data_IF_544425651957
#
_entry.id   IF_544425651957
#
_cell.length_a   1.000
_cell.length_b   1.000
_cell.length_c   1.000
_cell.angle_alpha   90.00
_cell.angle_beta   90.00
_cell.angle_gamma   90.00
#
_symmetry.space_group_name_H-M   'P 1'
#
loop_
_entity.id
_entity.type
_entity.pdbx_description
1 polymer ?
#
# COMPACT_ATOMS: atom_id res chain seq x y z
N UNK A 1 -0.96 24.39 -3.18
CA UNK A 1 -1.85 23.77 -4.19
C UNK A 1 -0.56 23.15 -5.33
N UNK A 2 -0.49 22.12 -5.95
CA UNK A 2 0.43 21.87 -6.84
C UNK A 2 -0.12 21.64 -8.38
N UNK A 3 0.67 22.23 -9.30
CA UNK A 3 0.13 21.63 -10.59
C UNK A 3 0.96 19.90 -10.97
N UNK A 4 0.74 19.87 -11.92
CA UNK A 4 1.38 18.24 -12.22
C UNK A 4 2.59 18.29 -12.88
N UNK A 5 3.30 19.45 -13.64
CA UNK A 5 4.54 20.05 -13.62
C UNK A 5 5.24 19.53 -12.55
N UNK A 6 4.80 20.56 -11.56
CA UNK A 6 5.49 20.77 -10.25
C UNK A 6 5.53 19.30 -9.58
N UNK A 7 4.26 18.46 -9.41
CA UNK A 7 3.97 17.36 -9.13
C UNK A 7 4.92 16.25 -9.77
N UNK A 8 5.04 16.45 -11.26
CA UNK A 8 5.50 15.30 -11.45
C UNK A 8 7.62 15.54 -11.29
N UNK A 9 8.03 16.69 -10.85
CA UNK A 9 9.20 17.28 -10.64
C UNK A 9 9.59 16.67 -8.95
N UNK A 10 8.75 16.67 -8.00
CA UNK A 10 8.53 16.64 -6.99
C UNK A 10 8.67 15.44 -6.92
N UNK A 11 7.74 14.24 -7.42
CA UNK A 11 7.71 13.10 -7.12
C UNK A 11 8.93 12.27 -7.82
N UNK A 12 9.63 12.81 -8.84
CA UNK A 12 10.93 12.29 -9.36
C UNK A 12 11.99 12.76 -7.81
N UNK A 13 11.70 13.82 -8.08
CA UNK A 13 12.80 14.14 -6.72
C UNK A 13 12.80 13.17 -5.73
N UNK A 14 11.71 13.03 -5.21
CA UNK A 14 11.28 12.30 -3.78
C UNK A 14 11.55 10.97 -4.08
N UNK A 15 11.24 10.00 -5.42
CA UNK A 15 11.25 8.59 -5.98
C UNK A 15 12.85 9.13 -6.29
N UNK A 16 13.43 9.75 -6.48
CA UNK A 16 15.00 9.69 -6.88
C UNK A 16 15.84 9.77 -5.65
N UNK A 17 15.86 10.59 -4.35
CA UNK A 17 16.16 10.64 -3.13
C UNK A 17 15.72 9.27 -2.45
N UNK A 18 14.58 8.97 -2.29
CA UNK A 18 14.59 7.85 -1.90
C UNK A 18 14.90 6.44 -2.21
N UNK A 19 15.04 6.48 -3.59
CA UNK A 19 15.80 5.13 -4.15
C UNK A 19 17.57 5.75 -4.04
N UNK A 20 17.68 6.13 -4.27
CA UNK A 20 19.09 6.55 -3.97
C UNK A 20 19.15 6.47 -2.50
N UNK A 21 18.64 7.39 -1.57
CA UNK A 21 19.11 7.43 -0.34
C UNK A 21 18.14 6.19 0.62
N UNK A 22 17.61 5.22 0.16
CA UNK A 22 17.24 4.47 0.95
C UNK A 22 17.36 3.04 0.11
N UNK A 23 18.34 2.96 -0.53
CA UNK A 23 18.41 1.86 -1.85
C UNK A 23 19.15 0.75 -0.81
N UNK A 24 19.69 0.51 0.35
CA UNK A 24 20.28 -0.38 0.96
C UNK A 24 18.69 -0.58 2.00
N UNK A 25 18.49 0.36 2.70
CA UNK A 25 17.78 0.37 3.25
C UNK A 25 16.15 -0.40 2.82
N UNK A 26 15.77 0.07 1.85
CA UNK A 26 14.57 -0.45 1.39
C UNK A 26 14.89 -2.13 1.09
N UNK A 27 16.08 -2.54 0.35
CA UNK A 27 16.52 -3.69 -0.14
C UNK A 27 16.68 -4.22 1.47
N UNK A 28 16.98 -3.48 2.40
CA UNK A 28 17.12 -4.67 3.24
C UNK A 28 15.54 -4.82 4.20
N UNK A 29 14.84 -4.25 3.71
CA UNK A 29 13.19 -3.93 4.12
C UNK A 29 12.87 -4.52 3.45
N UNK A 30 12.81 -4.57 2.63
CA UNK A 30 12.49 -5.57 1.32
C UNK A 30 12.32 -6.69 1.62
N UNK A 31 13.61 -7.51 1.34
CA UNK A 31 14.22 -8.57 1.75
C UNK A 31 13.33 -9.08 3.02
N UNK A 32 13.23 -8.20 4.17
CA UNK A 32 12.54 -9.03 5.75
C UNK A 32 10.84 -8.63 5.45
N UNK A 33 10.48 -8.02 4.60
CA UNK A 33 9.03 -7.20 4.55
C UNK A 33 8.24 -8.11 3.49
N UNK A 34 9.26 -9.03 2.82
CA UNK A 34 8.41 -9.73 1.70
C UNK A 34 8.10 -10.84 2.05
N UNK A 35 8.49 -11.83 3.08
CA UNK A 35 7.74 -12.83 3.60
C UNK A 35 6.24 -12.32 4.39
N UNK A 36 6.42 -10.87 5.12
CA UNK A 36 5.28 -10.48 5.75
C UNK A 36 4.10 -10.21 4.61
N UNK A 37 4.35 -9.84 3.40
CA UNK A 37 3.94 -9.16 2.52
C UNK A 37 2.97 -10.09 1.82
N UNK A 38 4.38 -10.87 1.48
CA UNK A 38 3.93 -12.48 0.88
C UNK A 38 2.69 -13.27 1.68
N UNK A 39 2.86 -13.10 2.76
CA UNK A 39 2.16 -14.28 3.50
C UNK A 39 0.84 -13.44 3.57
N UNK A 40 0.95 -11.67 3.77
CA UNK A 40 -0.29 -11.08 3.31
C UNK A 40 -1.63 -11.41 2.11
N UNK A 41 -0.80 -11.48 1.30
CA UNK A 41 -1.52 -11.35 -0.30
C UNK A 41 -1.94 -12.69 0.09
N UNK A 42 -1.11 -13.76 0.14
CA UNK A 42 -1.76 -15.30 0.69
C UNK A 42 -2.76 -15.51 1.47
N UNK A 43 -2.96 -15.06 2.54
CA UNK A 43 -4.20 -15.06 3.51
C UNK A 43 -4.91 -14.51 2.82
N UNK A 44 -5.16 -13.27 2.03
CA UNK A 44 -6.03 -12.07 1.80
C UNK A 44 -7.12 -13.06 0.29
N UNK A 45 -5.46 -14.04 -0.36
CA UNK A 45 -6.34 -14.63 -1.39
C UNK A 45 -7.54 -15.99 -0.74
N UNK A 46 -6.71 -16.52 0.19
CA UNK A 46 -7.48 -17.42 0.77
C UNK A 46 -9.13 -16.93 1.31
N UNK A 47 -8.84 -15.97 2.23
CA UNK A 47 -10.15 -15.14 2.07
C UNK A 47 -11.36 -15.05 1.63
N UNK A 48 -10.84 -14.45 -0.15
CA UNK A 48 -11.59 -14.00 -0.85
C UNK A 48 -11.73 -14.96 -1.34
N UNK A 49 -11.42 -16.47 -1.78
CA UNK A 49 -12.01 -17.94 -2.23
C UNK A 49 -13.04 -18.03 -0.92
N UNK A 50 -12.88 -18.30 -0.14
CA UNK A 50 -13.53 -18.49 0.76
C UNK A 50 -14.89 -18.07 0.90
N UNK A 51 -14.67 -16.40 0.68
CA UNK A 51 -15.80 -15.71 1.02
C UNK A 51 -16.07 -15.31 -0.56
N UNK A 52 -15.98 -15.90 -2.18
CA UNK A 52 -16.05 -14.95 -2.71
C UNK A 52 -16.44 -13.73 -3.49
N UNK A 53 -14.76 -13.32 -3.01
CA UNK A 53 -14.54 -11.64 -2.67
C UNK A 53 -13.56 -11.32 -3.85
N UNK A 54 -13.68 -10.27 -4.33
CA UNK A 54 -12.41 -9.98 -5.33
C UNK A 54 -11.40 -9.40 -4.37
N UNK A 55 -10.16 -9.86 -4.44
CA UNK A 55 -8.60 -9.78 -4.14
C UNK A 55 -8.20 -8.18 -4.29
N UNK A 56 -8.62 -7.80 -5.53
CA UNK A 56 -7.81 -6.31 -5.61
C UNK A 56 -8.90 -5.37 -4.72
N UNK A 57 -9.96 -5.44 -4.88
CA UNK A 57 -11.24 -4.78 -3.95
C UNK A 57 -11.10 -4.98 -2.36
N UNK A 58 -11.00 -6.07 -1.95
CA UNK A 58 -10.48 -6.43 -0.86
C UNK A 58 -9.82 -5.78 -0.14
N UNK A 59 -8.48 -5.62 -1.00
CA UNK A 59 -6.66 -5.12 -0.72
C UNK A 59 -7.25 -3.35 -0.59
N UNK A 60 -8.06 -3.31 -1.41
CA UNK A 60 -7.97 -1.76 -1.41
C UNK A 60 -8.82 -0.93 -0.52
N UNK A 61 -9.52 -2.09 -0.10
CA UNK A 61 -10.63 -1.62 1.32
C UNK A 61 -10.09 -1.49 2.37
N UNK A 62 -8.71 -2.59 2.29
CA UNK A 62 -8.48 -2.81 3.97
C UNK A 62 -7.00 -0.95 3.46
N UNK A 63 -6.82 -1.18 2.94
CA UNK A 63 -5.26 -0.31 2.12
C UNK A 63 -5.92 1.26 2.70
N UNK A 64 -7.41 1.65 2.26
CA UNK A 64 -8.36 2.77 2.52
C UNK A 64 -8.49 3.09 4.15
N UNK A 65 -9.03 1.48 4.62
CA UNK A 65 -8.99 1.95 6.17
C UNK A 65 -7.47 2.40 7.03
N UNK A 66 -6.91 1.70 6.28
CA UNK A 66 -5.19 2.31 7.00
C UNK A 66 -4.94 3.84 6.90
N UNK A 67 -5.66 4.34 5.79
CA UNK A 67 -5.08 5.90 5.09
C UNK A 67 -3.93 6.17 4.76
N UNK A 68 -3.23 5.02 4.65
CA UNK A 68 -1.49 5.34 4.48
C UNK A 68 -1.53 5.50 2.62
N UNK A 69 -2.43 7.08 2.56
CA UNK A 69 -1.56 7.61 1.31
C UNK A 69 -1.20 9.23 1.06
N UNK A 70 -1.22 9.62 -0.15
CA UNK A 70 -0.88 11.10 0.07
C UNK A 70 -1.79 11.84 -0.64
N UNK A 71 -2.42 12.95 -0.25
CA UNK A 71 -3.34 13.62 -0.94
C UNK A 71 -2.92 14.78 -1.44
N UNK A 72 -3.26 15.00 -3.15
CA UNK A 72 -2.85 15.71 -4.01
C UNK A 72 -3.97 16.76 -4.54
N UNK A 73 -3.90 17.75 -4.76
CA UNK A 73 -4.58 18.92 -5.13
C UNK A 73 -3.86 18.83 -6.80
N UNK A 74 -5.10 18.41 -8.31
CA UNK A 74 -4.33 18.61 -9.45
C UNK A 74 -5.61 18.94 -9.82
N UNK A 75 -4.93 19.61 -11.20
CA UNK A 75 -5.87 20.39 -12.27
C UNK A 75 -6.53 19.09 -13.28
N UNK A 76 -7.65 19.28 -13.30
CA UNK A 76 -8.77 18.06 -14.02
C UNK A 76 -8.51 17.52 -15.24
N UNK A 77 -7.74 19.11 -15.77
CA UNK A 77 -7.17 17.93 -17.44
C UNK A 77 -6.32 17.17 -17.10
N UNK A 78 -5.05 17.14 -16.24
CA UNK A 78 -3.82 16.90 -15.57
C UNK A 78 -4.34 15.38 -15.18
N UNK A 79 -5.37 14.90 -14.24
CA UNK A 79 -6.17 13.72 -13.72
C UNK A 79 -5.70 12.69 -14.20
N UNK A 80 -6.20 12.21 -15.46
CA UNK A 80 -5.70 11.08 -16.58
C UNK A 80 -4.01 10.79 -16.32
N UNK A 81 -3.34 11.40 -16.13
CA UNK A 81 -1.91 11.60 -16.49
C UNK A 81 -1.47 11.24 -14.90
N UNK A 82 -1.94 12.00 -14.15
CA UNK A 82 -1.60 11.89 -12.54
C UNK A 82 -1.58 9.97 -12.41
N UNK A 83 -2.87 9.72 -12.44
CA UNK A 83 -3.26 8.54 -11.93
C UNK A 83 -2.47 7.63 -13.24
N UNK A 84 -2.76 7.77 -14.54
CA UNK A 84 -1.66 6.49 -14.73
C UNK A 84 -0.24 6.19 -14.38
N UNK A 85 0.63 7.63 -13.98
CA UNK A 85 2.06 7.45 -13.48
C UNK A 85 1.99 6.83 -12.23
N UNK A 86 1.00 7.51 -11.12
CA UNK A 86 0.87 6.41 -9.80
C UNK A 86 -0.01 4.99 -10.13
N UNK A 87 -0.58 4.94 -10.75
CA UNK A 87 -1.15 3.27 -10.81
C UNK A 87 0.24 2.19 -11.80
N UNK A 88 0.80 2.85 -12.47
CA UNK A 88 1.76 2.38 -13.61
C UNK A 88 2.72 1.49 -12.37
N UNK A 89 2.79 1.84 -11.38
CA UNK A 89 3.97 1.34 -10.09
C UNK A 89 3.26 0.19 -9.88
N UNK A 90 2.67 -0.32 -9.84
CA UNK A 90 2.03 -1.92 -9.60
C UNK A 90 0.35 -2.15 -9.36
N UNK A 91 0.10 -3.00 -9.04
CA UNK A 91 -1.68 -3.20 -9.01
C UNK A 91 -2.22 -2.89 -7.53
N UNK A 92 -1.18 -2.94 -6.81
CA UNK A 92 -1.00 -2.14 -5.05
C UNK A 92 -1.28 -0.77 -5.01
N UNK A 93 -0.73 0.00 -6.42
CA UNK A 93 -0.95 1.13 -6.09
C UNK A 93 -1.92 1.99 -6.90
N UNK A 94 -3.08 2.96 -6.17
CA UNK A 94 -4.36 3.07 -6.55
C UNK A 94 -4.28 4.43 -6.54
N UNK A 95 -5.54 4.89 -6.50
CA UNK A 95 -5.78 6.79 -6.62
C UNK A 95 -7.28 6.34 -6.27
N UNK A 96 -7.88 7.00 -5.23
CA UNK A 96 -8.96 7.59 -5.41
C UNK A 96 -9.85 8.90 -5.32
N UNK A 97 -10.87 9.31 -6.37
CA UNK A 97 -11.04 10.98 -6.16
C UNK A 97 -11.66 11.32 -4.72
N UNK A 98 -11.31 12.09 -4.10
CA UNK A 98 -12.49 12.64 -3.34
C UNK A 98 -13.23 13.49 -3.07
N UNK A 99 -12.80 15.09 -4.34
CA UNK A 99 -13.79 15.77 -4.25
C UNK A 99 -13.51 16.60 -5.73
N UNK A 100 -13.97 17.44 -6.36
CA UNK A 100 -13.77 18.15 -7.69
C UNK A 100 -14.64 19.74 -7.22
N UNK A 101 -13.06 20.26 -7.46
CA UNK A 101 -13.83 21.78 -7.20
C UNK A 101 -13.26 22.92 -7.93
N UNK A 102 -14.02 23.25 -8.68
CA UNK A 102 -13.81 24.17 -10.26
C UNK A 102 -13.28 23.18 -11.21
N UNK A 103 -11.65 23.39 -11.13
CA UNK A 103 -10.91 23.38 -12.08
C UNK A 103 -9.83 22.54 -11.31
N UNK A 104 -10.02 22.18 -10.19
CA UNK A 104 -8.97 21.10 -9.25
C UNK A 104 -9.65 19.76 -8.72
N UNK A 105 -8.82 18.80 -9.26
CA UNK A 105 -9.68 17.73 -8.62
C UNK A 105 -8.73 17.62 -6.79
N UNK A 106 -9.11 16.63 -5.70
CA UNK A 106 -8.51 16.37 -4.87
C UNK A 106 -8.82 14.98 -4.68
N UNK A 107 -7.07 14.58 -5.19
CA UNK A 107 -7.26 12.68 -5.05
C UNK A 107 -6.34 12.50 -4.00
N UNK A 108 -6.53 11.01 -3.11
CA UNK A 108 -5.90 10.54 -2.81
C UNK A 108 -5.05 9.11 -3.14
N UNK A 109 -3.83 9.26 -3.58
CA UNK A 109 -3.22 8.15 -3.77
C UNK A 109 -2.66 7.36 -2.94
N UNK A 110 -3.01 6.54 -2.68
CA UNK A 110 -2.25 5.17 -2.11
C UNK A 110 -1.09 4.72 -2.27
N UNK A 111 -0.31 4.38 -1.34
CA UNK A 111 1.25 3.70 -1.46
C UNK A 111 0.84 1.75 -1.46
N UNK A 112 1.87 1.31 -2.31
CA UNK A 112 1.61 -0.10 -2.31
C UNK A 112 2.18 -0.63 -1.24
N UNK A 113 1.61 -1.91 -0.70
CA UNK A 113 1.94 -2.55 0.43
C UNK A 113 3.54 -2.61 0.41
N UNK A 114 3.95 -3.19 -0.62
CA UNK A 114 5.58 -3.09 -0.50
C UNK A 114 6.67 -1.92 -0.11
N UNK A 115 5.83 -1.09 0.14
CA UNK A 115 6.66 0.16 -0.03
C UNK A 115 6.20 0.88 1.78
N UNK A 116 5.04 -0.19 2.25
CA UNK A 116 4.49 0.10 3.36
C UNK A 116 6.27 -0.33 4.81
N UNK A 117 6.56 0.61 5.99
CA UNK A 117 7.17 0.18 7.20
C UNK A 117 6.60 -0.86 7.84
N UNK A 118 7.86 -1.89 8.97
CA UNK A 118 7.14 -2.60 9.62
C UNK A 118 6.01 -2.79 9.91
N UNK A 119 5.68 -1.22 10.61
CA UNK A 119 4.43 -1.27 12.00
C UNK A 119 3.44 -1.14 10.36
N UNK A 120 3.24 0.11 9.69
CA UNK A 120 1.77 -0.14 8.59
C UNK A 120 1.90 -1.71 8.44
N UNK A 121 2.81 -2.67 7.83
CA UNK A 121 2.93 -4.35 7.32
C UNK A 121 2.17 -5.21 8.47
N UNK A 122 2.52 -4.63 9.73
CA UNK A 122 2.19 -5.17 10.77
C UNK A 122 0.74 -5.26 11.05
N UNK A 123 0.27 -4.01 11.27
CA UNK A 123 -1.41 -3.26 10.98
C UNK A 123 -2.09 -4.15 10.27
N UNK A 124 -1.61 -4.08 9.01
CA UNK A 124 -2.37 -4.37 7.75
C UNK A 124 -2.51 -6.28 7.86
N UNK A 125 -1.46 -6.83 8.30
CA UNK A 125 -1.29 -8.10 8.53
C UNK A 125 -2.55 -8.43 9.49
N UNK A 126 -2.19 -7.80 10.91
CA UNK A 126 -3.18 -8.26 11.99
C UNK A 126 -4.65 -7.74 11.68
N UNK A 127 -5.05 -7.04 11.19
CA UNK A 127 -6.07 -6.85 10.56
C UNK A 127 -6.80 -7.84 9.94
N UNK A 128 -6.19 -7.97 8.92
CA UNK A 128 -6.59 -9.52 7.37
C UNK A 128 -6.76 -10.45 8.73
N UNK A 129 -5.30 -10.89 9.39
CA UNK A 129 -5.59 -12.28 10.37
C UNK A 129 -7.38 -12.34 11.15
N UNK A 130 -7.17 -11.37 11.78
CA UNK A 130 -8.45 -11.67 12.64
C UNK A 130 -9.53 -11.54 11.77
N UNK A 131 -9.85 -11.06 10.53
CA UNK A 131 -11.08 -11.51 9.55
C UNK A 131 -10.94 -13.18 9.05
N UNK A 132 -9.90 -13.55 9.39
CA UNK A 132 -9.35 -14.88 8.75
C UNK A 132 -10.13 -15.60 9.68
N UNK A 133 -9.66 -15.31 10.71
CA UNK A 133 -9.88 -16.36 12.15
C UNK A 133 -11.05 -16.29 12.26
N UNK A 134 -12.05 -14.98 12.27
CA UNK A 134 -13.53 -15.18 12.26
C UNK A 134 -14.43 -16.11 11.47
N UNK A 135 -13.55 -16.08 10.55
CA UNK A 135 -14.28 -17.06 9.05
C UNK A 135 -13.59 -18.40 8.92
N UNK A 136 -12.88 -18.85 10.12
CA UNK A 136 -12.42 -20.08 10.34
C UNK A 136 -11.29 -20.65 9.58
N UNK A 137 -10.73 -19.90 8.76
CA UNK A 137 -9.27 -19.64 7.65
C UNK A 137 -7.73 -20.00 8.75
N UNK A 138 -7.88 -20.79 8.73
CA UNK A 138 -6.08 -21.02 9.76
C UNK A 138 -5.14 -20.24 9.02
N UNK A 139 -4.68 -19.33 10.41
CA UNK A 139 -3.51 -18.85 10.22
C UNK A 139 -2.11 -19.19 10.83
N UNK A 140 -0.96 -18.02 10.80
CA UNK A 140 0.45 -18.95 11.73
C UNK A 140 -0.12 -18.85 13.18
N UNK A 141 0.21 -20.12 14.09
CA UNK A 141 0.48 -19.71 15.01
C UNK A 141 1.41 -18.21 15.77
N UNK A 142 1.50 -18.25 17.15
CA UNK A 142 1.44 -16.68 17.35
C UNK A 142 2.97 -17.04 17.37
N UNK A 143 3.80 -18.37 17.74
CA UNK A 143 5.22 -17.99 17.92
C UNK A 143 5.35 -17.39 16.40
N UNK A 144 4.93 -18.55 15.02
CA UNK A 144 5.16 -18.16 14.12
C UNK A 144 4.82 -16.66 13.35
N UNK A 145 3.75 -15.90 13.86
CA UNK A 145 3.78 -14.61 13.64
C UNK A 145 4.67 -13.54 14.50
N UNK A 146 5.53 -14.11 15.43
CA UNK A 146 6.27 -13.47 16.58
C UNK A 146 7.18 -13.75 15.89
N UNK A 147 8.04 -14.68 15.33
CA UNK A 147 8.77 -14.62 14.01
C UNK A 147 9.06 -13.92 12.84
N UNK A 148 7.80 -14.14 12.38
CA UNK A 148 7.93 -12.93 11.14
C UNK A 148 7.86 -11.57 12.06
N UNK A 149 7.00 -10.99 12.87
CA UNK A 149 7.21 -9.38 13.32
C UNK A 149 8.73 -9.09 13.76
N UNK A 150 9.06 -10.27 15.04
CA UNK A 150 10.66 -9.77 15.27
C UNK A 150 11.70 -9.67 13.96
N UNK A 151 11.56 -10.52 12.75
CA UNK A 151 12.17 -10.38 11.49
C UNK A 151 12.29 -9.21 11.13
N UNK A 152 11.15 -8.55 10.94
CA UNK A 152 10.60 -7.27 10.55
C UNK A 152 10.80 -6.25 11.30
N UNK A 153 10.64 -6.36 12.61
CA UNK A 153 11.44 -5.33 13.58
C UNK A 153 12.68 -4.77 13.84
N UNK A 154 13.35 -5.43 12.96
CA UNK A 154 14.87 -5.27 14.01
C UNK A 154 15.44 -4.24 12.62
N UNK A 155 14.81 -3.65 12.22
CA UNK A 155 15.15 -2.12 11.25
C UNK A 155 15.30 -1.21 11.91
#
# INVERSE_FOLDING_TARGET
MRVLSEFIQEDTKILTVQIGKNEELYTKKKKRSKDQNAYFWELLQQLCEEMNLNVIEEYKKRVKELGICRQWQIDNENVPTFVKMWEDRGIAWFTEKVEENGNKTIINAYYGSSSYSTKQMCRLLDNLIQDCKEVGIQTLDEVELESLRSNYGRD
#
